data_IF_153789458136
#
_entry.id   IF_153789458136
#
_cell.length_a   1.000
_cell.length_b   1.000
_cell.length_c   1.000
_cell.angle_alpha   90.00
_cell.angle_beta   90.00
_cell.angle_gamma   90.00
#
_symmetry.space_group_name_H-M   'P 1'
#
loop_
_entity.id
_entity.type
_entity.pdbx_description
1 polymer ?
#
# COMPACT_ATOMS: atom_id res chain seq x y z
N UNK A 1 -15.06 -80.89 34.56
CA UNK A 1 -16.14 -80.18 34.54
C UNK A 1 -14.91 -78.56 35.24
N UNK A 2 -14.34 -77.97 34.12
CA UNK A 2 -12.95 -77.21 34.81
C UNK A 2 -13.61 -75.87 35.47
N UNK A 3 -13.29 -75.47 36.66
CA UNK A 3 -13.40 -73.71 36.77
C UNK A 3 -11.50 -73.38 37.62
N UNK A 4 -11.21 -72.56 36.21
CA UNK A 4 -9.74 -71.94 36.22
C UNK A 4 -10.09 -70.39 36.14
N UNK A 5 -9.65 -70.01 37.62
CA UNK A 5 -9.14 -68.35 37.71
C UNK A 5 -8.65 -68.24 36.61
N UNK A 6 -8.76 -66.84 35.56
CA UNK A 6 -8.25 -66.19 35.21
C UNK A 6 -8.01 -64.46 35.55
N UNK A 7 -7.09 -64.50 36.02
CA UNK A 7 -6.76 -62.99 36.59
C UNK A 7 -6.38 -61.83 35.27
N UNK A 8 -7.37 -60.99 34.99
CA UNK A 8 -7.16 -60.15 33.97
C UNK A 8 -6.70 -58.57 34.84
N UNK A 9 -5.42 -58.73 34.34
CA UNK A 9 -4.80 -57.75 34.76
C UNK A 9 -4.98 -56.06 34.17
N UNK A 10 -5.61 -55.30 35.32
CA UNK A 10 -5.53 -54.09 34.31
C UNK A 10 -4.31 -53.01 34.22
N UNK A 11 -4.18 -53.26 33.07
CA UNK A 11 -3.33 -52.84 32.17
C UNK A 11 -3.49 -51.35 31.42
N UNK A 12 -3.22 -50.06 33.05
CA UNK A 12 -2.37 -48.76 32.77
C UNK A 12 -3.14 -48.28 31.12
N UNK A 13 -4.40 -47.81 31.30
CA UNK A 13 -4.68 -46.38 30.33
C UNK A 13 -4.42 -45.20 31.03
N UNK A 14 -3.86 -44.97 31.21
CA UNK A 14 -3.55 -43.59 31.56
C UNK A 14 -2.36 -43.26 30.41
N UNK A 15 -2.75 -42.17 29.32
CA UNK A 15 -1.74 -41.79 28.56
C UNK A 15 -0.97 -41.38 29.15
N UNK A 16 0.70 -41.98 28.86
CA UNK A 16 1.68 -41.44 29.56
C UNK A 16 1.99 -39.93 29.65
N UNK A 17 1.81 -39.30 31.37
CA UNK A 17 1.84 -38.51 31.45
C UNK A 17 2.98 -36.78 31.17
N UNK A 18 3.95 -37.70 31.14
CA UNK A 18 5.34 -36.93 30.47
C UNK A 18 4.91 -36.53 28.92
N UNK A 19 4.14 -36.76 27.92
CA UNK A 19 3.91 -36.61 26.76
C UNK A 19 2.68 -35.94 26.86
N UNK A 20 1.67 -35.81 27.44
CA UNK A 20 0.86 -34.58 27.50
C UNK A 20 1.48 -33.65 28.50
N UNK A 21 1.96 -33.49 29.29
CA UNK A 21 2.71 -32.20 29.60
C UNK A 21 3.98 -31.67 28.89
N UNK A 22 4.99 -32.66 28.51
CA UNK A 22 5.50 -32.06 26.88
C UNK A 22 5.03 -31.47 26.03
N UNK A 23 3.40 -31.63 25.68
CA UNK A 23 2.88 -31.48 24.73
C UNK A 23 2.34 -30.23 24.73
N UNK A 24 1.95 -30.18 26.60
CA UNK A 24 1.08 -28.68 26.91
C UNK A 24 2.02 -27.58 27.08
N UNK A 25 3.07 -27.99 27.79
CA UNK A 25 5.03 -26.80 27.45
C UNK A 25 4.70 -26.51 26.10
N UNK A 26 4.55 -27.73 25.53
CA UNK A 26 5.59 -27.36 23.97
C UNK A 26 4.24 -26.05 23.32
N UNK A 27 2.67 -26.39 23.46
CA UNK A 27 1.80 -25.72 23.28
C UNK A 27 2.36 -24.50 23.71
N UNK A 28 2.45 -24.30 25.10
CA UNK A 28 2.23 -22.69 25.71
C UNK A 28 3.76 -21.89 25.50
N UNK A 29 4.88 -22.84 25.05
CA UNK A 29 5.99 -22.11 24.41
C UNK A 29 5.60 -21.67 23.24
N UNK A 30 4.65 -22.22 22.14
CA UNK A 30 4.59 -21.34 21.25
C UNK A 30 3.59 -20.47 21.25
N UNK A 31 2.82 -20.24 21.99
CA UNK A 31 1.77 -19.44 22.13
C UNK A 31 2.46 -17.97 23.00
N UNK A 32 3.58 -18.81 23.96
CA UNK A 32 4.05 -17.11 24.23
C UNK A 32 5.35 -16.68 23.42
N UNK A 33 5.95 -17.50 22.40
CA UNK A 33 6.25 -17.17 21.22
C UNK A 33 5.20 -16.43 20.27
N UNK A 34 4.51 -16.74 20.28
CA UNK A 34 3.43 -15.85 19.67
C UNK A 34 3.20 -14.75 19.26
N UNK A 35 2.61 -14.67 21.14
CA UNK A 35 2.17 -13.19 22.12
C UNK A 35 3.51 -12.03 21.74
N UNK A 36 4.59 -12.86 22.16
CA UNK A 36 6.23 -12.07 21.82
C UNK A 36 6.55 -11.85 20.65
N UNK A 37 5.80 -12.12 19.31
CA UNK A 37 6.03 -11.72 17.86
C UNK A 37 4.97 -10.56 17.70
N UNK A 38 3.74 -10.99 18.24
CA UNK A 38 2.60 -10.09 17.86
C UNK A 38 2.91 -9.02 18.85
N UNK A 39 3.53 -9.00 20.02
CA UNK A 39 3.72 -7.53 20.92
C UNK A 39 5.16 -6.58 20.33
N UNK A 40 5.89 -7.18 19.05
CA UNK A 40 6.56 -6.58 18.42
C UNK A 40 6.63 -6.40 17.07
N UNK A 41 5.19 -6.73 16.54
CA UNK A 41 4.70 -6.58 15.08
C UNK A 41 4.35 -4.34 14.95
N UNK A 42 4.71 -4.64 13.79
CA UNK A 42 4.13 -3.03 13.17
C UNK A 42 3.24 -3.06 12.17
N UNK A 43 2.01 -2.29 12.20
CA UNK A 43 1.13 -2.00 11.28
C UNK A 43 1.50 -0.78 10.45
N UNK A 44 1.17 -0.89 8.75
CA UNK A 44 0.81 0.90 8.22
C UNK A 44 -0.30 0.30 6.96
N UNK A 45 -1.40 1.29 7.16
CA UNK A 45 -2.59 1.37 5.70
C UNK A 45 -1.92 2.11 5.09
N UNK A 46 -1.91 1.53 3.89
CA UNK A 46 -1.51 2.90 2.70
C UNK A 46 -2.28 2.65 2.03
N UNK A 47 -3.09 4.13 1.60
CA UNK A 47 -3.91 4.18 -0.09
C UNK A 47 -2.82 4.77 -1.03
N UNK A 48 -3.34 3.94 -1.89
CA UNK A 48 -2.30 4.68 -3.27
C UNK A 48 -3.43 5.02 -3.76
N UNK A 49 -3.41 6.19 -4.40
CA UNK A 49 -4.02 7.13 -5.30
C UNK A 49 -3.21 7.66 -6.54
N UNK A 50 -4.06 7.92 -7.70
CA UNK A 50 -3.51 8.40 -8.99
C UNK A 50 -4.51 8.06 -9.71
N UNK A 51 -4.31 8.65 -11.24
CA UNK A 51 -4.73 8.46 -12.70
C UNK A 51 -4.78 7.38 -13.07
N UNK A 52 -5.56 6.71 -14.08
CA UNK A 52 -5.75 5.72 -14.66
C UNK A 52 -4.58 5.43 -15.13
N UNK A 53 -3.81 4.24 -15.21
CA UNK A 53 -2.87 3.87 -15.96
C UNK A 53 -1.56 4.98 -15.30
N UNK A 54 -1.30 5.28 -14.04
CA UNK A 54 -0.18 6.01 -13.62
C UNK A 54 0.43 4.96 -13.10
N UNK A 55 0.28 3.36 -13.11
CA UNK A 55 1.57 2.64 -12.44
C UNK A 55 1.23 2.18 -11.34
N UNK A 56 0.21 2.54 -10.45
CA UNK A 56 -0.52 1.97 -9.24
C UNK A 56 -0.27 0.47 -8.88
N UNK A 57 -0.62 -0.65 -9.83
CA UNK A 57 -0.27 -2.03 -9.62
C UNK A 57 0.88 -2.40 -9.96
N UNK A 58 1.33 -1.44 -11.34
CA UNK A 58 3.21 -2.37 -11.08
C UNK A 58 3.66 -2.08 -10.22
N UNK A 59 3.43 -0.66 -9.68
CA UNK A 59 4.35 -0.22 -8.15
C UNK A 59 3.71 -1.19 -6.65
N UNK A 60 2.94 -1.25 -7.13
CA UNK A 60 2.36 -2.74 -5.90
C UNK A 60 3.25 -3.71 -5.87
N UNK A 61 3.16 -4.23 -7.66
CA UNK A 61 3.46 -5.29 -7.69
C UNK A 61 5.08 -5.68 -7.35
N UNK A 62 6.37 -4.45 -8.00
CA UNK A 62 7.05 -4.30 -7.62
C UNK A 62 7.72 -4.19 -6.32
N UNK A 63 6.72 -3.47 -5.52
CA UNK A 63 7.35 -3.37 -3.71
C UNK A 63 7.10 -4.99 -3.29
N UNK A 64 6.29 -6.09 -3.76
CA UNK A 64 6.04 -7.08 -3.43
C UNK A 64 6.94 -8.17 -4.06
N UNK A 65 8.20 -7.80 -5.11
CA UNK A 65 9.24 -8.81 -5.51
C UNK A 65 8.04 -9.27 -6.71
N UNK A 66 7.00 -9.94 -6.74
CA UNK A 66 6.02 -10.58 -7.57
C UNK A 66 4.62 -10.32 -8.27
N UNK A 67 4.42 -10.61 -9.16
CA UNK A 67 3.35 -10.05 -10.30
C UNK A 67 2.41 -10.21 -9.23
N UNK A 68 1.53 -9.76 -8.68
CA UNK A 68 0.54 -9.67 -7.45
C UNK A 68 -0.97 -9.08 -7.88
N UNK A 69 -0.66 -7.93 -8.60
CA UNK A 69 -2.05 -7.63 -9.09
C UNK A 69 -2.21 -7.68 -10.38
N UNK A 70 -2.99 -7.39 -11.36
CA UNK A 70 -3.18 -7.10 -12.78
C UNK A 70 -2.10 -6.37 -13.23
N UNK A 71 -1.51 -5.98 -14.43
CA UNK A 71 -0.62 -5.02 -14.80
C UNK A 71 -0.92 -5.24 -16.63
N UNK A 72 -2.09 -4.37 -17.26
CA UNK A 72 -2.09 -4.15 -18.19
C UNK A 72 -2.04 -2.58 -18.71
N UNK A 73 -1.52 -2.34 -19.69
CA UNK A 73 -1.75 -1.20 -20.63
C UNK A 73 -3.08 -0.89 -21.06
N UNK A 74 -4.07 -1.54 -20.54
CA UNK A 74 -5.64 -1.25 -20.90
C UNK A 74 -6.11 -0.37 -20.16
N UNK A 75 -6.96 0.21 -20.05
CA UNK A 75 -7.13 1.22 -19.31
C UNK A 75 -8.47 0.06 -18.50
N UNK A 76 -8.30 0.26 -17.02
CA UNK A 76 -9.15 -0.71 -16.32
C UNK A 76 -9.24 -2.04 -15.55
N UNK A 77 -8.08 -2.20 -15.10
CA UNK A 77 -7.30 -3.64 -14.97
C UNK A 77 -7.77 -4.31 -13.41
N UNK A 78 -8.29 -2.52 -12.41
CA UNK A 78 -9.00 -3.24 -10.97
C UNK A 78 -10.28 -2.62 -10.84
N UNK A 79 -10.74 -4.19 -11.59
CA UNK A 79 -12.52 -4.07 -11.17
C UNK A 79 -12.59 -4.36 -10.21
N UNK A 80 -11.88 -5.32 -9.33
CA UNK A 80 -12.40 -5.89 -7.95
C UNK A 80 -11.35 -5.61 -6.93
N UNK A 81 -11.81 -5.39 -5.84
CA UNK A 81 -11.36 -5.03 -4.48
C UNK A 81 -10.26 -5.89 -4.20
N UNK A 82 -8.77 -5.27 -4.71
CA UNK A 82 -7.51 -6.56 -4.18
C UNK A 82 -7.35 -5.67 -2.84
N UNK A 83 -7.21 -6.39 -1.79
CA UNK A 83 -6.04 -5.71 -1.08
C UNK A 83 -5.07 -7.00 -0.91
N UNK A 84 -3.84 -5.77 -1.21
CA UNK A 84 -2.24 -6.57 -1.14
C UNK A 84 -1.35 -6.16 0.15
N UNK A 85 -1.39 -7.14 0.38
CA UNK A 85 -0.70 -7.19 1.95
C UNK A 85 1.01 -7.79 1.47
N UNK A 86 1.78 -7.05 2.07
CA UNK A 86 3.24 -6.74 2.18
C UNK A 86 3.77 -6.95 3.83
N UNK A 87 4.86 -7.89 3.75
CA UNK A 87 4.80 -8.06 5.46
C UNK A 87 6.71 -8.33 5.16
N UNK A 88 7.37 -7.80 5.60
CA UNK A 88 8.54 -7.66 5.82
C UNK A 88 9.21 -7.59 7.57
N UNK A 89 10.12 -8.42 7.36
CA UNK A 89 10.45 -8.47 9.18
C UNK A 89 9.37 -8.26 10.05
N UNK A 90 9.29 -7.29 11.23
CA UNK A 90 8.27 -7.37 12.25
C UNK A 90 7.53 -6.26 11.45
N UNK A 91 7.08 -6.02 10.63
CA UNK A 91 6.38 -4.41 10.09
C UNK A 91 4.98 -5.61 8.87
N UNK A 92 4.14 -5.35 8.83
CA UNK A 92 2.81 -5.59 7.84
C UNK A 92 2.52 -4.19 7.20
N UNK A 93 2.70 -4.24 5.48
CA UNK A 93 1.61 -2.95 5.22
C UNK A 93 1.07 -3.39 4.28
N UNK A 94 -0.08 -3.17 4.37
CA UNK A 94 -1.37 -3.16 4.05
C UNK A 94 -1.87 -2.06 2.60
N UNK A 95 -1.99 -2.38 1.30
CA UNK A 95 -1.84 -1.44 0.50
C UNK A 95 -3.63 -1.52 0.40
N UNK A 96 -4.19 0.05 0.86
CA UNK A 96 -5.50 -0.07 0.42
C UNK A 96 -5.78 0.35 -0.99
N UNK A 97 -6.29 -0.81 -1.84
CA UNK A 97 -6.27 -0.46 -3.24
C UNK A 97 -7.34 0.47 -3.49
N UNK A 98 -7.40 1.71 -4.03
CA UNK A 98 -8.46 2.45 -4.43
C UNK A 98 -8.25 2.33 -6.32
N UNK A 99 -9.11 1.62 -6.50
CA UNK A 99 -9.90 1.92 -8.31
C UNK A 99 -9.36 3.13 -8.58
N UNK A 100 -8.09 3.37 -9.58
CA UNK A 100 -7.35 4.88 -9.98
C UNK A 100 -8.92 5.60 -10.54
N UNK A 101 -8.72 7.05 -9.59
CA UNK A 101 -10.07 8.01 -9.96
C UNK A 101 -10.39 7.64 -11.75
N UNK A 102 -11.59 7.23 -11.76
CA UNK A 102 -12.00 7.02 -13.03
C UNK A 102 -12.80 8.06 -13.47
N UNK A 103 -12.92 8.21 -14.57
CA UNK A 103 -13.30 9.71 -14.90
C UNK A 103 -14.82 9.08 -15.33
N UNK A 104 -16.14 10.37 -15.17
CA UNK A 104 -17.32 10.41 -15.11
C UNK A 104 -17.47 10.23 -17.01
N UNK A 105 -16.66 10.05 -17.51
CA UNK A 105 -16.47 10.25 -18.77
C UNK A 105 -16.36 8.70 -19.30
N UNK A 106 -15.52 8.09 -18.65
CA UNK A 106 -14.59 6.46 -18.61
C UNK A 106 -15.54 5.83 -18.26
N UNK A 107 -16.54 6.14 -16.95
CA UNK A 107 -17.83 5.90 -16.45
C UNK A 107 -19.17 5.24 -17.27
N UNK A 108 -19.60 6.44 -18.17
CA UNK A 108 -20.30 6.52 -19.21
C UNK A 108 -19.68 5.57 -20.48
N UNK A 109 -18.70 5.75 -20.60
CA UNK A 109 -17.94 4.87 -22.30
C UNK A 109 -17.83 3.68 -22.06
N UNK A 110 -17.95 2.87 -20.93
CA UNK A 110 -17.36 1.97 -20.37
C UNK A 110 -18.66 1.04 -19.45
N UNK A 111 -19.72 1.90 -19.22
CA UNK A 111 -20.91 1.21 -18.07
C UNK A 111 -20.33 0.63 -17.06
N UNK A 112 -19.48 1.41 -16.24
CA UNK A 112 -19.13 1.25 -15.16
C UNK A 112 -20.04 1.48 -13.39
N UNK A 113 -20.23 0.69 -12.80
CA UNK A 113 -20.96 0.75 -11.64
C UNK A 113 -20.95 1.81 -10.35
N UNK A 114 -21.96 2.69 -10.12
CA UNK A 114 -21.57 3.68 -9.56
C UNK A 114 -21.02 3.94 -8.20
N UNK A 115 -20.57 2.53 -7.42
CA UNK A 115 -20.09 2.09 -6.46
C UNK A 115 -18.48 2.62 -6.70
N UNK A 116 -18.50 2.44 -7.29
CA UNK A 116 -16.41 2.75 -7.93
C UNK A 116 -16.12 4.19 -7.13
N UNK A 117 -17.08 5.04 -6.87
CA UNK A 117 -16.84 6.40 -6.99
C UNK A 117 -16.92 7.35 -5.23
N UNK A 118 -17.82 6.44 -4.36
CA UNK A 118 -17.91 5.96 -2.93
C UNK A 118 -17.09 5.20 -2.58
N UNK A 119 -16.45 4.06 -3.02
CA UNK A 119 -15.72 3.12 -2.21
C UNK A 119 -14.36 4.14 -2.39
N UNK A 120 -13.57 4.58 -3.16
CA UNK A 120 -12.22 5.53 -3.00
C UNK A 120 -12.23 6.36 -1.84
N UNK A 121 -13.35 7.11 -1.27
CA UNK A 121 -13.36 7.84 0.18
C UNK A 121 -13.14 6.81 1.38
N UNK A 122 -13.88 5.44 1.21
CA UNK A 122 -13.73 4.68 2.42
C UNK A 122 -12.36 4.45 2.72
N UNK A 123 -11.77 3.66 1.32
CA UNK A 123 -10.76 3.48 1.42
C UNK A 123 -9.51 4.57 2.04
N UNK A 124 -9.80 5.67 1.96
CA UNK A 124 -9.00 7.10 2.09
C UNK A 124 -9.24 7.23 4.23
N UNK A 125 -10.34 6.89 4.42
CA UNK A 125 -10.47 7.11 5.57
C UNK A 125 -9.84 6.10 6.30
N UNK A 126 -9.66 4.68 5.83
CA UNK A 126 -8.94 3.78 7.00
C UNK A 126 -7.54 3.69 6.50
N UNK A 127 -7.01 4.77 6.01
CA UNK A 127 -5.46 4.90 5.49
C UNK A 127 -4.79 5.69 6.62
N UNK A 128 -3.49 5.00 7.25
CA UNK A 128 -3.00 5.99 7.92
C UNK A 128 -1.64 7.13 7.12
N UNK A 129 -1.79 6.59 5.37
CA UNK A 129 -0.86 7.35 4.79
C UNK A 129 -1.48 7.23 3.67
N UNK A 130 -1.42 8.39 2.62
CA UNK A 130 -1.67 8.33 1.18
C UNK A 130 -0.57 8.62 -0.09
N UNK A 131 -0.44 7.57 -0.64
CA UNK A 131 0.98 7.49 -1.61
C UNK A 131 0.33 7.95 -3.09
N UNK A 132 0.63 8.90 -3.50
CA UNK A 132 0.31 10.00 -5.12
C UNK A 132 1.15 9.12 -5.99
N UNK A 133 0.48 8.51 -6.55
CA UNK A 133 1.35 8.43 -7.81
C UNK A 133 0.88 9.16 -8.99
N UNK A 134 2.12 9.62 -9.82
CA UNK A 134 2.31 10.77 -10.67
C UNK A 134 3.30 9.97 -11.70
N UNK A 135 2.48 10.10 -12.99
CA UNK A 135 2.62 9.52 -13.94
C UNK A 135 3.69 10.58 -15.32
N UNK A 136 5.50 10.90 -14.57
CA UNK A 136 6.16 11.52 -15.36
C UNK A 136 6.04 11.50 -17.16
N UNK A 137 5.83 10.21 -17.57
CA UNK A 137 5.99 10.39 -18.85
C UNK A 137 5.24 10.47 -19.83
N UNK A 138 4.06 10.95 -19.14
CA UNK A 138 2.43 11.89 -20.00
C UNK A 138 3.07 13.21 -20.24
N UNK A 139 3.66 13.38 -21.13
CA UNK A 139 3.94 15.06 -21.45
C UNK A 139 1.95 16.26 -21.40
N UNK A 140 1.72 15.23 -21.45
CA UNK A 140 0.15 16.44 -21.34
C UNK A 140 -0.42 16.66 -19.18
N UNK A 141 -0.01 15.38 -18.71
CA UNK A 141 -0.29 15.75 -17.36
C UNK A 141 0.53 15.76 -16.91
N UNK A 142 1.92 15.72 -16.83
CA UNK A 142 2.75 15.83 -16.01
C UNK A 142 2.73 16.69 -15.47
N UNK A 143 2.58 17.80 -16.08
CA UNK A 143 3.27 19.34 -15.17
C UNK A 143 1.59 20.02 -13.82
N UNK A 144 1.15 19.04 -13.38
CA UNK A 144 -0.52 19.55 -12.51
C UNK A 144 -0.50 18.04 -11.84
N UNK A 145 -0.99 17.92 -10.50
CA UNK A 145 -1.24 16.75 -10.24
C UNK A 145 -3.50 17.26 -10.73
N UNK A 146 -3.98 16.08 -10.44
CA UNK A 146 -5.40 15.45 -11.31
C UNK A 146 -6.52 16.28 -10.03
N UNK A 147 -7.48 17.54 -10.38
CA UNK A 147 -8.64 18.13 -9.86
C UNK A 147 -8.99 16.98 -9.00
N UNK A 148 -9.66 15.96 -9.11
CA UNK A 148 -9.92 14.88 -8.02
C UNK A 148 -8.34 14.33 -7.06
N UNK A 149 -7.56 13.71 -7.52
CA UNK A 149 -6.87 13.81 -6.75
C UNK A 149 -6.29 14.91 -5.43
N UNK A 150 -6.32 15.98 -6.10
CA UNK A 150 -6.02 17.35 -5.25
C UNK A 150 -7.60 17.50 -4.11
N UNK A 151 -8.77 17.20 -4.72
CA UNK A 151 -9.78 17.39 -3.90
C UNK A 151 -9.86 16.31 -2.94
N UNK A 152 -9.65 14.64 -3.20
CA UNK A 152 -9.17 13.69 -2.21
C UNK A 152 -8.24 14.42 -0.73
N UNK A 153 -7.10 14.76 -1.61
CA UNK A 153 -5.81 14.86 -0.65
C UNK A 153 -6.29 16.34 0.18
N UNK A 154 -6.74 17.36 -0.07
CA UNK A 154 -7.80 18.52 0.52
C UNK A 154 -8.97 17.78 1.75
N UNK A 155 -9.77 16.68 1.08
CA UNK A 155 -10.80 16.24 2.23
C UNK A 155 -10.28 15.60 3.27
N UNK A 156 -8.65 14.87 2.94
CA UNK A 156 -7.63 14.06 3.83
C UNK A 156 -6.62 14.91 4.68
N UNK A 157 -6.67 16.20 4.40
CA UNK A 157 -5.12 17.37 4.80
C UNK A 157 -4.48 16.88 6.08
N UNK A 158 -5.65 16.09 6.98
CA UNK A 158 -4.90 15.79 8.33
C UNK A 158 -3.81 14.38 8.44
N UNK A 159 -4.27 14.05 7.42
CA UNK A 159 -3.09 12.78 7.10
C UNK A 159 -1.69 13.06 6.57
N UNK A 160 -1.09 12.35 6.73
CA UNK A 160 0.59 12.31 5.81
C UNK A 160 0.32 11.73 4.61
N UNK A 161 1.38 12.45 3.66
CA UNK A 161 0.86 12.00 2.02
C UNK A 161 2.08 12.20 1.83
N UNK A 162 2.35 11.12 0.50
CA UNK A 162 3.80 11.09 -0.14
C UNK A 162 3.59 11.43 -1.59
N UNK A 163 4.38 11.85 -2.70
CA UNK A 163 4.77 11.88 -4.07
C UNK A 163 5.55 10.83 -4.56
N UNK A 164 4.72 9.75 -5.61
CA UNK A 164 5.78 8.81 -6.50
C UNK A 164 5.65 9.49 -7.59
N UNK A 165 7.12 9.83 -8.51
CA UNK A 165 6.95 10.31 -9.36
C UNK A 165 7.31 9.05 -10.42
N UNK A 166 6.39 8.50 -10.98
CA UNK A 166 6.76 6.92 -11.67
C UNK A 166 6.92 7.34 -13.37
N UNK A 167 7.38 6.17 -13.77
CA UNK A 167 8.08 5.97 -15.41
C UNK A 167 9.36 6.89 -15.39
N UNK A 168 10.33 7.04 -14.82
CA UNK A 168 11.17 7.89 -14.83
C UNK A 168 12.19 7.73 -16.14
N UNK A 169 11.99 6.27 -16.16
CA UNK A 169 12.75 5.81 -17.46
C UNK A 169 12.33 6.22 -19.04
N UNK A 170 11.33 6.79 -18.75
CA UNK A 170 10.52 7.48 -19.87
C UNK A 170 10.95 9.12 -20.33
N UNK A 171 12.04 9.56 -19.21
CA UNK A 171 12.07 11.31 -19.30
C UNK A 171 13.89 10.95 -19.98
N UNK A 172 13.46 12.03 -21.10
CA UNK A 172 14.94 11.87 -21.70
C UNK A 172 16.19 12.74 -20.85
N UNK A 173 15.43 13.77 -20.53
CA UNK A 173 16.27 14.76 -19.44
C UNK A 173 15.59 14.91 -18.40
N UNK A 174 16.96 14.31 -17.30
CA UNK A 174 16.32 14.02 -15.59
C UNK A 174 16.58 15.72 -14.88
N UNK A 175 17.15 16.84 -15.41
CA UNK A 175 16.72 18.04 -15.38
C UNK A 175 14.89 18.67 -15.10
N UNK A 176 14.48 18.00 -16.26
CA UNK A 176 12.70 18.30 -15.91
C UNK A 176 12.15 17.35 -14.85
N UNK A 177 12.81 16.58 -13.83
CA UNK A 177 12.13 16.07 -12.46
C UNK A 177 12.21 16.93 -11.77
N UNK A 178 13.30 17.84 -11.94
CA UNK A 178 13.30 19.25 -10.45
C UNK A 178 12.04 20.14 -11.09
N UNK A 179 11.96 20.74 -12.08
CA UNK A 179 10.93 21.62 -12.38
C UNK A 179 9.89 20.63 -12.36
N UNK A 180 9.29 20.06 -12.26
CA UNK A 180 8.09 18.61 -12.31
C UNK A 180 7.88 18.76 -10.72
N UNK A 181 8.44 18.43 -10.05
CA UNK A 181 8.78 18.75 -8.69
C UNK A 181 8.61 19.77 -8.22
N UNK A 182 8.91 20.89 -8.46
CA UNK A 182 8.62 22.00 -7.86
C UNK A 182 7.19 22.79 -8.22
N UNK A 183 7.07 22.17 -9.52
CA UNK A 183 5.40 22.48 -10.13
C UNK A 183 4.53 21.60 -9.52
N UNK A 184 4.22 20.39 -9.21
CA UNK A 184 3.46 19.44 -8.57
C UNK A 184 3.70 19.49 -6.75
N UNK A 185 4.74 20.14 -6.41
CA UNK A 185 4.37 20.27 -5.00
C UNK A 185 4.36 21.67 -4.41
N UNK A 186 4.21 23.03 -5.21
CA UNK A 186 4.26 24.26 -4.93
C UNK A 186 5.41 25.30 -4.76
N UNK A 187 6.57 24.34 -5.02
CA UNK A 187 8.02 24.29 -4.30
C UNK A 187 7.82 24.31 -2.91
N UNK A 188 7.30 23.37 -2.34
CA UNK A 188 7.13 23.40 -0.59
C UNK A 188 6.69 21.92 -0.26
N UNK A 189 7.56 21.30 0.61
CA UNK A 189 7.29 20.26 1.42
C UNK A 189 6.73 20.50 3.09
N UNK A 190 5.70 19.51 3.07
CA UNK A 190 5.41 19.81 4.55
C UNK A 190 4.98 21.46 4.75
N UNK A 191 4.33 21.73 3.83
CA UNK A 191 4.08 23.28 4.05
C UNK A 191 5.47 24.24 3.63
N UNK A 192 6.46 23.54 3.82
CA UNK A 192 7.60 24.97 4.00
C UNK A 192 8.38 24.86 2.65
N UNK A 193 9.11 25.95 2.70
CA UNK A 193 9.37 26.52 1.24
C UNK A 193 10.84 25.55 1.11
N UNK A 194 10.87 24.87 0.07
CA UNK A 194 12.44 24.48 -0.28
C UNK A 194 13.43 24.84 -0.39
N UNK A 195 13.27 25.92 -1.52
CA UNK A 195 14.33 27.13 -2.11
C UNK A 195 13.80 28.37 -2.00
N UNK A 196 14.50 29.36 -1.61
CA UNK A 196 14.19 30.48 -2.06
C UNK A 196 14.60 31.07 -3.63
N UNK A 197 13.90 31.93 -4.14
CA UNK A 197 13.94 32.13 -5.76
C UNK A 197 13.98 31.44 -6.83
N UNK A 198 12.78 30.99 -7.89
CA UNK A 198 12.58 31.26 -8.94
C UNK A 198 11.52 31.82 -9.47
N UNK A 199 11.64 32.76 -9.96
CA UNK A 199 10.51 33.34 -10.81
C UNK A 199 9.86 32.11 -11.75
N UNK A 200 8.43 32.27 -11.32
CA UNK A 200 7.66 31.33 -11.90
C UNK A 200 6.75 32.39 -13.30
N UNK A 201 7.05 31.50 -14.56
CA UNK A 201 6.42 32.50 -15.07
C UNK A 201 4.88 32.95 -15.33
N UNK A 202 4.75 34.32 -15.08
CA UNK A 202 4.15 34.92 -14.60
C UNK A 202 2.31 34.65 -15.69
N UNK A 203 2.93 34.18 -16.86
CA UNK A 203 1.45 34.30 -17.25
C UNK A 203 0.52 32.74 -17.66
N UNK A 204 0.73 32.19 -16.23
CA UNK A 204 -0.05 31.21 -15.87
C UNK A 204 -1.02 31.31 -15.01
N UNK A 205 -1.89 32.31 -14.32
CA UNK A 205 -2.81 32.49 -13.95
C UNK A 205 -3.78 31.78 -13.48
N UNK A 206 -3.53 31.20 -12.05
CA UNK A 206 -4.69 30.70 -11.02
C UNK A 206 -5.36 29.34 -11.37
N UNK A 207 -4.42 28.52 -11.51
CA UNK A 207 -4.90 26.96 -11.42
C UNK A 207 -4.08 26.08 -10.43
N UNK A 208 -4.74 26.10 -9.14
CA UNK A 208 -3.53 25.11 -8.18
C UNK A 208 -3.30 24.32 -8.97
N UNK A 209 -1.72 24.23 -9.11
CA UNK A 209 -1.70 22.61 -9.89
C UNK A 209 -0.93 21.53 -9.56
N UNK A 210 -0.61 21.93 -7.49
CA UNK A 210 0.21 20.68 -7.39
C UNK A 210 -0.34 20.53 -5.45
N UNK A 211 0.75 19.97 -4.96
CA UNK A 211 0.01 20.10 -3.29
C UNK A 211 1.20 20.19 -2.47
N UNK A 212 1.45 21.00 -1.71
CA UNK A 212 2.34 21.51 -0.91
C UNK A 212 2.61 20.71 0.61
N UNK A 213 1.76 20.05 0.70
CA UNK A 213 2.06 19.29 2.06
C UNK A 213 2.19 17.91 2.16
N UNK A 214 3.05 17.85 0.93
CA UNK A 214 3.50 16.47 0.96
C UNK A 214 4.79 16.04 1.72
N UNK A 215 5.02 15.06 2.31
CA UNK A 215 5.63 14.62 3.57
C UNK A 215 7.15 14.13 3.06
N UNK A 216 7.05 13.47 1.84
CA UNK A 216 8.30 13.16 1.00
C UNK A 216 7.68 12.64 -0.40
N UNK A 217 8.91 13.18 -1.01
CA UNK A 217 9.03 12.50 -2.77
C UNK A 217 10.25 10.82 -3.36
N UNK A 218 9.17 10.22 -3.88
CA UNK A 218 10.13 9.27 -4.37
C UNK A 218 10.20 9.15 -6.01
N UNK A 219 11.21 8.97 -6.64
CA UNK A 219 11.47 8.93 -7.78
C UNK A 219 11.78 7.93 -8.44
N UNK A 220 10.85 6.80 -9.25
CA UNK A 220 10.85 6.05 -9.42
C UNK A 220 10.19 5.51 -10.91
N UNK A 221 11.30 4.04 -11.41
CA UNK A 221 10.92 3.27 -12.24
C UNK A 221 10.15 1.83 -11.96
N UNK A 222 8.73 1.57 -11.79
CA UNK A 222 7.76 0.74 -11.30
C UNK A 222 8.32 -0.87 -12.23
N UNK A 223 8.89 -0.32 -13.39
CA UNK A 223 8.77 -1.18 -14.71
C UNK A 223 10.15 -1.68 -14.28
N UNK A 224 11.36 -0.91 -14.27
CA UNK A 224 12.90 -1.36 -13.99
C UNK A 224 13.47 -1.71 -12.19
N UNK A 225 12.19 -1.05 -11.76
CA UNK A 225 12.55 -1.48 -10.20
C UNK A 225 13.52 -0.33 -9.44
N UNK A 226 14.36 0.80 -10.30
CA UNK A 226 14.79 1.60 -9.91
C UNK A 226 13.90 3.03 -8.76
N UNK A 227 14.66 2.95 -8.01
CA UNK A 227 13.92 3.59 -6.44
C UNK A 227 12.96 2.82 -5.83
N UNK A 228 12.83 1.58 -6.15
CA UNK A 228 11.71 0.52 -5.39
C UNK A 228 12.38 0.58 -4.00
N UNK A 229 13.22 0.31 -3.56
CA UNK A 229 13.57 -0.03 -2.48
C UNK A 229 13.95 1.35 -1.68
N UNK A 230 14.24 2.05 -1.96
CA UNK A 230 13.89 3.60 -0.95
C UNK A 230 12.75 3.71 -0.70
N UNK A 231 11.38 3.08 -1.75
CA UNK A 231 9.68 2.93 -0.83
C UNK A 231 9.46 2.45 -0.20
N UNK A 232 10.35 1.47 -0.23
CA UNK A 232 10.27 -0.02 0.39
C UNK A 232 10.48 0.80 1.87
N UNK A 233 11.48 0.58 1.79
CA UNK A 233 12.44 1.33 3.32
C UNK A 233 11.41 2.50 3.49
N UNK A 234 11.23 3.55 3.10
CA UNK A 234 10.20 4.65 3.71
C UNK A 234 9.20 3.97 4.53
N UNK A 235 7.88 3.13 3.72
CA UNK A 235 6.86 2.53 4.14
C UNK A 235 6.97 1.57 5.58
N UNK A 236 8.11 0.93 4.97
CA UNK A 236 8.60 0.19 7.00
C UNK A 236 8.55 1.23 7.96
N UNK A 237 9.33 2.34 7.95
CA UNK A 237 9.76 2.60 8.92
C UNK A 237 8.57 3.84 9.23
N UNK A 238 7.49 3.83 8.46
CA UNK A 238 5.82 4.51 8.65
C UNK A 238 5.55 3.70 9.33
N UNK A 239 5.52 2.15 9.14
CA UNK A 239 4.71 1.52 10.25
C UNK A 239 5.02 1.28 12.31
N UNK A 240 4.13 1.27 12.31
CA UNK A 240 3.88 2.02 13.99
C UNK A 240 3.30 0.66 14.93
N UNK A 241 3.96 0.62 15.99
CA UNK A 241 3.65 -0.52 16.61
C UNK A 241 1.64 -0.56 17.01
N UNK A 242 1.46 -2.41 16.48
CA UNK A 242 0.21 -2.40 16.13
C UNK A 242 -0.04 -3.74 15.59
N UNK A 243 -0.82 -4.64 16.20
CA UNK A 243 -0.91 -6.30 15.61
C UNK A 243 -1.46 -6.22 14.42
N UNK A 244 -0.78 -7.51 13.90
CA UNK A 244 -0.91 -7.71 12.16
C UNK A 244 -2.07 -8.18 12.26
N UNK A 245 -2.91 -7.89 11.44
CA UNK A 245 -4.37 -8.01 10.83
C UNK A 245 -4.01 -9.04 10.29
N UNK A 246 -3.11 -9.51 9.60
CA UNK A 246 -3.21 -10.81 8.66
C UNK A 246 -2.01 -11.57 9.69
N UNK A 247 -2.19 -13.17 10.33
CA UNK A 247 -1.38 -13.85 10.57
C UNK A 247 -0.33 -14.41 9.68
N UNK A 248 -0.34 -14.53 8.37
CA UNK A 248 0.23 -15.02 7.41
C UNK A 248 1.72 -14.27 6.90
N UNK A 249 2.32 -14.98 7.16
CA UNK A 249 3.95 -14.11 7.11
C UNK A 249 3.87 -13.71 5.42
N UNK A 250 3.29 -14.13 4.68
CA UNK A 250 3.14 -14.16 3.73
C UNK A 250 2.36 -13.78 2.81
N UNK A 251 2.54 -13.00 1.53
CA UNK A 251 1.52 -12.52 0.52
C UNK A 251 0.46 -12.58 -0.03
N UNK A 252 -0.47 -11.63 0.08
CA UNK A 252 -1.93 -12.41 -0.08
C UNK A 252 -2.91 -11.06 -0.90
N UNK A 253 -3.50 -11.65 -2.14
CA UNK A 253 -4.83 -10.78 -2.79
C UNK A 253 -5.57 -11.34 -2.70
N UNK A 254 -6.41 -10.74 -1.41
CA UNK A 254 -7.74 -11.11 -0.74
C UNK A 254 -8.80 -10.27 -1.31
N UNK A 255 -9.53 -11.16 -2.65
CA UNK A 255 -10.54 -10.31 -3.45
C UNK A 255 -11.97 -10.30 -1.66
N UNK A 256 -12.49 -8.70 -1.55
CA UNK A 256 -13.39 -8.76 -0.31
C UNK A 256 -14.28 -8.94 -1.43
N UNK A 257 -15.29 -9.55 -0.97
CA UNK A 257 -16.61 -9.45 -1.41
C UNK A 257 -17.53 -9.05 -0.46
N UNK A 258 -17.67 -7.68 -0.61
CA UNK A 258 -18.87 -6.62 -0.36
C UNK A 258 -20.09 -6.65 -0.95
#
# INVERSE_FOLDING_TARGET
MNSFRKTIRTSNIFPNFNIVSRFLNKVSQEEHAIEEELCKSRLLKVAIIGMPNAGKSTIINSLMDRKVCPTSSKVHTTMKKSLSIFTEDDAQIIFLDTPGIVTAQAQKKYNLKKTFVKDGIGSLHLANLIGVVHDVGNMWTRGRIDIKILKLLEAHKKKPSFLILNKIDLLKQKRKLLELTRKLTENRLEGRLCSENIELDEDEVDIVRGWPFFNEIFMISALTGSGIEELRNYLIDQAKPAPWMFLQKNFQVKNMRI
#
